data_IF_941335423270
#
_entry.id   IF_941335423270
#
_cell.length_a   1.000
_cell.length_b   1.000
_cell.length_c   1.000
_cell.angle_alpha   90.00
_cell.angle_beta   90.00
_cell.angle_gamma   90.00
#
_symmetry.space_group_name_H-M   'P 1'
#
loop_
_entity.id
_entity.type
_entity.pdbx_description
1 polymer ?
#
# COMPACT_ATOMS: atom_id res chain seq x y z
N UNK A 1 -10.94 0.74 -26.72
CA UNK A 1 -11.49 -0.16 -27.75
C UNK A 1 -11.44 -1.56 -26.78
N UNK A 2 -12.26 -2.28 -25.83
CA UNK A 2 -11.82 -3.05 -25.53
C UNK A 2 -11.63 -4.68 -26.21
N UNK A 3 -10.65 -5.45 -26.15
CA UNK A 3 -10.11 -6.68 -26.53
C UNK A 3 -11.29 -7.81 -25.92
N UNK A 4 -11.92 -9.09 -26.80
CA UNK A 4 -12.71 -9.98 -25.92
C UNK A 4 -11.60 -10.41 -25.09
N UNK A 5 -11.68 -10.90 -24.17
CA UNK A 5 -11.14 -11.85 -23.23
C UNK A 5 -11.98 -13.23 -22.24
N UNK A 6 -11.37 -13.66 -21.98
CA UNK A 6 -12.51 -14.85 -21.36
C UNK A 6 -11.84 -15.17 -19.99
N UNK A 7 -12.38 -16.30 -19.49
CA UNK A 7 -11.80 -16.67 -17.88
C UNK A 7 -11.31 -17.95 -18.10
N UNK A 8 -11.09 -18.78 -18.55
CA UNK A 8 -10.61 -20.41 -18.70
C UNK A 8 -9.52 -20.17 -18.96
N UNK A 9 -8.54 -21.08 -18.80
CA UNK A 9 -7.55 -21.41 -19.52
C UNK A 9 -6.66 -22.89 -19.26
N UNK A 10 -6.56 -23.61 -20.70
CA UNK A 10 -5.88 -24.92 -20.50
C UNK A 10 -4.61 -24.78 -19.59
N UNK A 11 -5.04 -25.35 -18.43
CA UNK A 11 -4.20 -25.61 -17.63
C UNK A 11 -4.42 -26.69 -16.31
N UNK A 12 -3.52 -27.42 -15.66
CA UNK A 12 -4.07 -28.26 -14.78
C UNK A 12 -3.98 -27.48 -13.42
N UNK A 13 -3.69 -26.56 -12.99
CA UNK A 13 -3.47 -25.46 -11.66
C UNK A 13 -4.77 -24.49 -12.09
N UNK A 14 -5.53 -24.49 -10.92
CA UNK A 14 -6.23 -23.10 -10.57
C UNK A 14 -7.77 -24.30 -10.12
N UNK A 15 -8.70 -23.26 -10.17
CA UNK A 15 -9.64 -23.76 -9.96
C UNK A 15 -10.72 -24.00 -11.13
N UNK A 16 -11.38 -25.47 -10.84
CA UNK A 16 -12.05 -26.24 -12.17
C UNK A 16 -13.42 -25.30 -12.12
N UNK A 17 -13.80 -25.40 -13.32
CA UNK A 17 -15.03 -25.13 -13.70
C UNK A 17 -15.79 -26.10 -13.72
N UNK A 18 -17.12 -25.86 -13.19
CA UNK A 18 -17.80 -26.83 -12.72
C UNK A 18 -19.29 -26.64 -13.59
N UNK A 19 -18.68 -27.30 -15.15
CA UNK A 19 -19.62 -27.27 -16.40
C UNK A 19 -19.29 -28.61 -17.00
N UNK A 20 -20.79 -29.17 -16.94
CA UNK A 20 -20.89 -30.82 -17.89
C UNK A 20 -21.34 -30.11 -19.38
N UNK A 21 -20.69 -30.89 -20.07
CA UNK A 21 -21.05 -31.09 -21.70
C UNK A 21 -21.89 -32.49 -21.92
N UNK A 22 -22.90 -32.21 -22.71
CA UNK A 22 -23.35 -33.23 -23.68
C UNK A 22 -23.02 -33.84 -25.09
N UNK A 23 -23.01 -34.59 -25.84
CA UNK A 23 -22.82 -35.04 -26.96
C UNK A 23 -22.97 -33.51 -28.23
N UNK A 24 -23.97 -32.73 -27.92
CA UNK A 24 -24.34 -31.86 -28.67
C UNK A 24 -23.91 -30.32 -27.61
N UNK A 25 -23.11 -30.50 -27.53
CA UNK A 25 -21.96 -29.37 -26.64
C UNK A 25 -23.18 -28.25 -25.85
N UNK A 26 -24.30 -29.02 -25.58
CA UNK A 26 -25.19 -28.22 -24.33
C UNK A 26 -24.58 -27.99 -22.96
N UNK A 27 -24.52 -26.92 -22.09
CA UNK A 27 -24.02 -27.00 -21.11
C UNK A 27 -24.75 -27.01 -19.66
N UNK A 28 -24.22 -27.67 -18.58
CA UNK A 28 -24.82 -28.21 -17.51
C UNK A 28 -24.24 -27.85 -16.30
N UNK A 29 -24.39 -26.87 -15.18
CA UNK A 29 -23.65 -27.20 -14.39
C UNK A 29 -23.76 -28.70 -13.57
N UNK A 30 -22.61 -28.86 -13.02
CA UNK A 30 -22.26 -29.86 -11.94
C UNK A 30 -22.72 -29.67 -10.80
N UNK A 31 -23.66 -30.64 -10.24
CA UNK A 31 -24.15 -30.93 -9.01
C UNK A 31 -23.45 -31.49 -7.83
N UNK A 32 -22.61 -32.13 -8.47
CA UNK A 32 -21.41 -32.65 -7.06
C UNK A 32 -20.38 -31.39 -7.03
N UNK A 33 -20.36 -31.25 -5.95
CA UNK A 33 -18.96 -30.25 -5.85
C UNK A 33 -18.61 -30.14 -4.35
N UNK A 34 -17.44 -29.98 -4.40
CA UNK A 34 -16.14 -29.44 -5.29
C UNK A 34 -15.95 -30.44 -6.52
N UNK A 35 -15.36 -29.62 -7.36
CA UNK A 35 -14.55 -30.38 -9.01
C UNK A 35 -13.70 -30.41 -8.16
N UNK A 36 -12.68 -31.77 -7.72
CA UNK A 36 -11.73 -31.80 -7.71
C UNK A 36 -10.56 -32.07 -8.81
N UNK A 37 -9.49 -31.40 -8.53
CA UNK A 37 -8.50 -31.28 -10.00
C UNK A 37 -7.91 -32.97 -9.63
N UNK A 38 -7.07 -33.63 -10.48
CA UNK A 38 -6.50 -34.96 -10.02
C UNK A 38 -5.36 -34.69 -9.80
N UNK A 39 -4.37 -36.09 -9.02
CA UNK A 39 -3.31 -35.16 -8.21
C UNK A 39 -2.33 -36.29 -9.12
N UNK A 40 -2.63 -36.90 -10.28
CA UNK A 40 -1.43 -37.64 -11.01
C UNK A 40 -1.79 -37.38 -12.31
N UNK A 41 -1.66 -36.01 -12.77
CA UNK A 41 -1.53 -35.19 -14.06
C UNK A 41 -0.11 -35.45 -14.37
N UNK A 42 0.28 -35.36 -15.91
CA UNK A 42 1.15 -36.07 -16.41
C UNK A 42 1.15 -34.69 -17.46
N UNK A 43 2.58 -33.74 -17.29
CA UNK A 43 2.53 -32.81 -17.88
C UNK A 43 3.29 -33.10 -19.28
N UNK A 44 2.65 -32.99 -20.52
CA UNK A 44 2.84 -33.57 -22.14
C UNK A 44 3.74 -32.47 -22.92
N UNK A 45 3.10 -31.02 -22.19
CA UNK A 45 4.07 -29.96 -22.96
C UNK A 45 3.13 -29.88 -24.46
N UNK A 46 2.45 -30.41 -24.52
CA UNK A 46 1.54 -30.27 -25.93
C UNK A 46 0.16 -30.11 -25.97
N UNK A 47 -0.65 -30.43 -24.90
CA UNK A 47 -2.11 -30.29 -24.95
C UNK A 47 -2.67 -29.52 -23.36
N UNK A 48 -3.85 -29.48 -23.20
CA UNK A 48 -4.75 -29.45 -22.06
C UNK A 48 -3.99 -30.77 -21.29
N UNK A 49 -3.57 -30.79 -20.13
CA UNK A 49 -3.04 -31.73 -19.33
C UNK A 49 -4.36 -32.74 -18.80
N UNK A 50 -5.47 -31.39 -17.95
CA UNK A 50 -7.05 -32.71 -18.30
C UNK A 50 -7.71 -32.92 -18.67
N UNK A 51 -7.44 -32.04 -20.44
CA UNK A 51 -7.88 -32.89 -21.62
C UNK A 51 -7.25 -34.41 -21.97
N UNK A 52 -6.57 -34.87 -21.32
CA UNK A 52 -5.66 -36.40 -21.55
C UNK A 52 -6.36 -37.29 -20.32
N UNK A 53 -7.00 -36.85 -19.28
CA UNK A 53 -7.31 -38.13 -18.41
C UNK A 53 -8.83 -38.31 -18.49
N UNK A 54 -9.27 -39.13 -19.15
CA UNK A 54 -10.02 -39.89 -19.63
C UNK A 54 -11.37 -39.80 -18.05
N UNK A 55 -10.47 -40.44 -17.17
CA UNK A 55 -11.19 -40.14 -15.66
C UNK A 55 -11.86 -39.21 -14.95
N UNK A 56 -10.90 -37.92 -15.51
CA UNK A 56 -11.83 -37.12 -15.00
C UNK A 56 -12.60 -36.10 -15.91
N UNK A 57 -12.31 -36.48 -16.84
CA UNK A 57 -13.35 -35.71 -18.26
C UNK A 57 -14.78 -36.42 -17.95
N UNK A 58 -14.94 -37.96 -17.94
CA UNK A 58 -16.02 -38.39 -18.14
C UNK A 58 -16.98 -38.41 -16.73
N UNK A 59 -17.97 -38.09 -17.02
CA UNK A 59 -18.86 -37.68 -15.78
C UNK A 59 -20.52 -38.23 -16.29
N UNK A 60 -21.07 -38.76 -14.95
CA UNK A 60 -22.39 -38.92 -14.87
C UNK A 60 -23.52 -38.56 -14.03
N UNK A 61 -24.46 -37.42 -14.34
CA UNK A 61 -25.43 -36.53 -13.73
C UNK A 61 -27.28 -36.96 -14.54
N UNK A 62 -27.74 -37.12 -13.78
CA UNK A 62 -29.09 -37.69 -13.76
C UNK A 62 -29.78 -38.55 -15.17
N UNK A 63 -28.88 -39.45 -15.02
CA UNK A 63 -28.57 -41.24 -15.39
C UNK A 63 -28.08 -40.57 -17.16
N UNK A 64 -27.51 -39.23 -17.45
CA UNK A 64 -26.58 -39.18 -18.66
C UNK A 64 -25.49 -39.29 -18.67
N UNK A 65 -24.45 -39.61 -19.47
CA UNK A 65 -22.96 -39.49 -19.69
C UNK A 65 -22.76 -38.14 -20.38
N UNK A 66 -22.01 -37.31 -19.46
CA UNK A 66 -21.29 -36.18 -20.21
C UNK A 66 -19.89 -36.18 -19.69
N UNK A 67 -19.48 -35.05 -20.21
CA UNK A 67 -18.07 -34.57 -20.45
C UNK A 67 -17.73 -33.31 -19.40
N UNK A 68 -16.49 -33.48 -18.20
CA UNK A 68 -16.63 -32.36 -17.70
C UNK A 68 -15.83 -31.04 -18.64
N UNK A 69 -15.93 -29.77 -18.10
CA UNK A 69 -14.95 -28.75 -18.57
C UNK A 69 -13.82 -29.04 -18.36
N UNK A 70 -12.40 -29.53 -19.13
CA UNK A 70 -11.12 -29.39 -18.89
C UNK A 70 -10.03 -28.15 -19.13
N UNK A 71 -10.79 -27.10 -18.95
CA UNK A 71 -10.64 -26.04 -18.71
C UNK A 71 -10.38 -25.56 -16.64
N UNK A 72 -9.68 -25.07 -16.79
CA UNK A 72 -9.59 -23.86 -15.31
C UNK A 72 -9.64 -22.78 -15.43
N UNK A 73 -10.05 -22.02 -14.42
CA UNK A 73 -10.38 -20.78 -14.08
C UNK A 73 -9.51 -20.28 -14.25
N UNK A 74 -8.59 -18.64 -14.89
CA UNK A 74 -7.27 -18.00 -14.86
C UNK A 74 -7.27 -17.75 -13.53
N UNK A 75 -5.61 -18.20 -13.26
CA UNK A 75 -5.64 -17.85 -11.83
C UNK A 75 -5.83 -16.47 -11.33
N UNK A 76 -6.09 -15.27 -11.96
CA UNK A 76 -6.40 -14.21 -11.47
C UNK A 76 -7.81 -14.10 -11.07
N UNK A 77 -8.89 -15.15 -11.32
CA UNK A 77 -10.02 -15.52 -11.34
C UNK A 77 -10.39 -15.36 -9.41
N UNK A 78 -9.40 -16.46 -9.17
CA UNK A 78 -9.23 -16.96 -7.58
C UNK A 78 -9.20 -15.14 -6.77
N UNK A 79 -8.46 -14.86 -7.07
CA UNK A 79 -7.65 -13.81 -6.64
C UNK A 79 -8.51 -12.39 -6.58
N UNK A 80 -9.99 -12.46 -7.76
CA UNK A 80 -10.46 -11.30 -7.72
C UNK A 80 -11.33 -10.77 -6.55
N UNK A 81 -11.73 -11.19 -5.77
CA UNK A 81 -12.36 -11.28 -4.81
C UNK A 81 -11.71 -11.72 -2.92
N UNK A 82 -10.84 -11.34 -3.05
CA UNK A 82 -9.66 -11.82 -2.14
C UNK A 82 -10.54 -10.82 -1.12
N UNK A 83 -10.56 -9.46 -1.59
CA UNK A 83 -10.74 -8.43 -0.39
C UNK A 83 -11.80 -8.67 0.04
N UNK A 84 -13.31 -8.43 -0.15
CA UNK A 84 -14.64 -9.21 0.11
C UNK A 84 -14.28 -10.40 1.32
N UNK A 85 -13.80 -11.40 0.66
CA UNK A 85 -13.69 -12.82 1.29
C UNK A 85 -12.57 -12.14 2.83
N UNK A 86 -11.83 -10.99 2.77
CA UNK A 86 -10.77 -10.60 3.88
C UNK A 86 -12.06 -10.37 4.65
N UNK A 87 -13.58 -9.34 4.18
CA UNK A 87 -14.40 -8.67 5.34
C UNK A 87 -15.05 -9.83 5.87
N UNK A 88 -14.99 -10.91 5.62
CA UNK A 88 -16.06 -12.88 5.85
C UNK A 88 -15.28 -13.87 6.64
N UNK A 89 -13.42 -13.42 6.48
CA UNK A 89 -12.89 -14.34 6.64
C UNK A 89 -12.81 -15.67 7.13
N UNK A 90 -13.46 -15.89 8.51
CA UNK A 90 -14.06 -16.75 9.84
C UNK A 90 -15.19 -17.52 9.09
N UNK A 91 -16.20 -17.07 8.16
CA UNK A 91 -17.24 -16.97 8.05
C UNK A 91 -17.35 -18.91 6.92
N UNK A 92 -17.43 -19.48 7.76
CA UNK A 92 -17.85 -21.34 7.13
C UNK A 92 -18.84 -21.71 6.36
N UNK A 93 -20.23 -21.25 6.71
CA UNK A 93 -21.10 -21.13 5.84
C UNK A 93 -21.54 -20.50 4.54
N UNK A 94 -21.13 -20.15 4.53
CA UNK A 94 -21.10 -18.82 3.20
C UNK A 94 -20.13 -17.74 2.63
N UNK A 95 -19.99 -17.38 0.84
CA UNK A 95 -18.94 -17.01 1.03
C UNK A 95 -18.82 -15.68 1.03
N UNK A 96 -19.70 -14.74 1.68
CA UNK A 96 -19.50 -13.57 1.95
C UNK A 96 -20.78 -13.49 3.25
N UNK A 97 -20.75 -12.70 4.40
CA UNK A 97 -21.68 -12.43 4.89
C UNK A 97 -21.76 -10.56 5.30
N UNK A 98 -22.36 -10.26 6.22
CA UNK A 98 -23.24 -9.46 6.29
C UNK A 98 -22.19 -7.48 6.77
N UNK A 99 -20.79 -8.50 6.77
CA UNK A 99 -19.46 -7.51 7.45
C UNK A 99 -19.11 -7.02 5.97
N UNK A 100 -19.76 -7.78 4.77
CA UNK A 100 -18.68 -7.34 3.25
C UNK A 100 -19.82 -6.71 2.72
N UNK A 101 -21.01 -6.43 2.96
CA UNK A 101 -22.12 -5.06 2.86
C UNK A 101 -21.27 -3.99 3.47
N UNK A 102 -20.96 -3.79 4.83
CA UNK A 102 -20.66 -3.03 5.45
C UNK A 102 -18.99 -2.48 5.02
N UNK A 103 -18.19 -3.37 4.37
CA UNK A 103 -16.77 -2.73 4.44
C UNK A 103 -16.81 -2.65 2.90
N UNK A 104 -17.99 -3.13 1.86
CA UNK A 104 -17.52 -2.62 0.67
C UNK A 104 -18.37 -1.37 0.22
N UNK A 105 -18.03 -0.26 -1.07
CA UNK A 105 -16.75 -0.71 -1.59
C UNK A 105 -15.18 -0.42 -0.57
N UNK A 106 -14.72 -0.51 -1.37
CA UNK A 106 -12.92 -0.81 -0.46
C UNK A 106 -12.38 0.57 -1.09
N UNK A 107 -12.62 1.64 0.77
CA UNK A 107 -12.05 3.06 0.33
C UNK A 107 -11.04 3.57 -0.47
N UNK A 108 -9.98 2.77 -0.35
CA UNK A 108 -8.68 3.00 -1.29
C UNK A 108 -7.98 1.59 -1.40
N UNK A 109 -7.97 1.37 -2.94
CA UNK A 109 -7.60 0.39 -3.60
C UNK A 109 -5.61 0.83 -4.06
N UNK A 110 -4.53 -0.11 -3.77
CA UNK A 110 -3.38 0.20 -4.27
C UNK A 110 -2.50 -0.76 -4.49
N UNK A 111 -2.33 -0.65 -5.92
CA UNK A 111 -1.64 -1.81 -6.91
C UNK A 111 -0.69 -1.00 -8.33
N UNK A 112 0.31 -1.38 -8.56
CA UNK A 112 0.59 -1.95 -9.66
C UNK A 112 0.07 -1.41 -11.04
N UNK A 113 0.62 -1.03 -11.98
CA UNK A 113 -0.07 -0.39 -13.21
C UNK A 113 -0.79 -1.19 -14.17
N UNK A 114 0.49 -2.57 -14.01
CA UNK A 114 0.49 -3.93 -14.78
C UNK A 114 -0.93 -4.94 -14.70
N UNK A 115 -1.67 -4.27 -13.39
CA UNK A 115 -2.99 -4.94 -12.84
C UNK A 115 -4.24 -4.42 -13.57
N UNK A 116 -3.85 -3.74 -14.35
CA UNK A 116 -5.11 -3.05 -14.38
C UNK A 116 -5.35 -3.69 -15.87
N UNK A 117 -4.78 -4.34 -16.40
CA UNK A 117 -5.72 -5.16 -17.61
C UNK A 117 -5.89 -6.58 -17.06
N UNK A 118 -5.33 -7.22 -15.90
CA UNK A 118 -5.13 -8.15 -15.38
C UNK A 118 -5.97 -8.78 -13.91
N UNK A 119 -5.63 -8.54 -12.93
CA UNK A 119 -6.68 -8.64 -11.29
C UNK A 119 -7.86 -7.52 -11.33
N UNK A 120 -7.04 -6.21 -12.10
CA UNK A 120 -8.50 -5.23 -11.78
C UNK A 120 -9.71 -5.68 -12.82
N UNK A 121 -9.74 -5.80 -14.07
CA UNK A 121 -10.15 -5.87 -14.41
C UNK A 121 -11.34 -7.51 -14.09
N UNK A 122 -10.41 -8.70 -13.54
CA UNK A 122 -11.38 -9.81 -13.22
C UNK A 122 -12.20 -9.26 -11.59
N UNK A 123 -11.61 -8.32 -10.65
CA UNK A 123 -11.99 -7.70 -9.88
C UNK A 123 -13.69 -7.03 -9.82
N UNK A 124 -13.35 -6.22 -10.87
CA UNK A 124 -14.76 -5.52 -11.31
C UNK A 124 -15.83 -6.22 -12.41
N UNK A 125 -14.92 -7.31 -13.42
CA UNK A 125 -16.64 -8.45 -13.10
C UNK A 125 -17.18 -9.40 -12.23
N UNK A 126 -16.01 -10.07 -11.63
CA UNK A 126 -16.64 -10.76 -10.23
C UNK A 126 -17.36 -9.84 -9.34
N UNK A 127 -17.19 -9.16 -9.13
CA UNK A 127 -17.89 -7.52 -8.02
C UNK A 127 -19.23 -7.63 -8.49
N UNK A 128 -19.37 -7.50 -10.02
CA UNK A 128 -20.59 -7.50 -10.86
C UNK A 128 -21.46 -8.89 -10.79
N UNK A 129 -20.72 -9.72 -10.45
CA UNK A 129 -21.21 -11.19 -10.53
C UNK A 129 -22.03 -11.49 -9.20
N UNK A 130 -21.09 -11.12 -8.30
CA UNK A 130 -21.52 -10.70 -6.85
C UNK A 130 -22.45 -10.18 -6.31
N UNK A 131 -22.83 -8.86 -7.02
CA UNK A 131 -23.61 -8.17 -6.96
C UNK A 131 -25.12 -8.83 -7.69
N UNK A 132 -24.94 -8.97 -8.61
CA UNK A 132 -26.13 -9.64 -9.39
C UNK A 132 -26.67 -11.09 -8.51
N UNK A 133 -25.79 -11.45 -7.78
CA UNK A 133 -26.47 -12.70 -6.87
C UNK A 133 -26.62 -11.98 -5.52
N UNK A 134 -26.71 -10.62 -5.44
CA UNK A 134 -27.69 -10.15 -3.85
C UNK A 134 -26.10 -10.30 -2.72
N UNK A 135 -24.72 -10.45 -3.12
CA UNK A 135 -24.09 -11.01 -2.18
C UNK A 135 -23.10 -9.81 -1.75
N UNK A 136 -23.31 -8.70 -2.46
CA UNK A 136 -22.56 -7.33 -2.32
C UNK A 136 -23.90 -6.09 -3.10
N UNK A 137 -23.08 -5.39 -2.24
CA UNK A 137 -23.62 -3.79 -3.01
C UNK A 137 -22.95 -2.77 -4.16
N UNK A 138 -23.87 -2.03 -4.74
CA UNK A 138 -22.93 -1.32 -5.43
C UNK A 138 -22.29 -1.57 -7.28
N UNK A 139 -21.54 -1.18 -7.57
CA UNK A 139 -21.63 -1.17 -9.26
C UNK A 139 -19.56 -1.17 -9.26
N UNK A 140 -19.16 -0.68 -8.65
CA UNK A 140 -17.63 -1.33 -8.07
C UNK A 140 -16.71 -1.48 -6.69
N UNK A 141 -16.00 -2.60 -6.94
CA UNK A 141 -15.53 -2.68 -6.05
C UNK A 141 -14.57 -1.83 -4.86
N UNK A 142 -14.27 -0.91 -5.70
CA UNK A 142 -13.22 0.55 -4.89
C UNK A 142 -13.76 1.56 -5.37
N UNK A 143 -13.39 2.18 -4.38
CA UNK A 143 -13.87 3.93 -4.13
C UNK A 143 -13.27 4.59 -5.14
N UNK A 144 -11.62 4.46 -4.77
CA UNK A 144 -10.72 5.15 -5.27
C UNK A 144 -9.32 3.92 -5.30
N UNK A 145 -8.96 4.41 -6.11
CA UNK A 145 -7.62 3.31 -6.99
C UNK A 145 -6.73 4.36 -7.52
N UNK A 146 -5.44 3.64 -6.75
CA UNK A 146 -4.03 4.16 -6.93
C UNK A 146 -3.59 3.63 -7.72
N UNK A 147 -3.11 3.45 -9.39
CA UNK A 147 -2.17 2.63 -9.62
C UNK A 147 -1.00 3.37 -9.92
N UNK A 148 0.05 2.20 -8.99
CA UNK A 148 1.35 2.90 -8.78
C UNK A 148 2.71 2.44 -10.29
N UNK A 149 3.86 3.47 -10.88
CA UNK A 149 4.31 3.34 -11.47
C UNK A 149 5.22 2.20 -11.02
N UNK A 150 6.25 1.94 -12.41
CA UNK A 150 6.97 0.54 -12.05
C UNK A 150 8.13 1.28 -11.14
N UNK A 151 8.86 0.22 -10.52
CA UNK A 151 10.03 0.34 -9.33
C UNK A 151 11.36 0.03 -10.66
N UNK A 152 12.23 0.59 -11.54
CA UNK A 152 13.40 0.49 -12.16
C UNK A 152 15.07 0.28 -11.36
N UNK A 153 15.38 -0.37 -12.44
CA UNK A 153 16.82 -0.05 -11.65
C UNK A 153 17.72 -0.17 -13.18
N UNK A 154 18.82 0.73 -13.47
CA UNK A 154 19.59 1.26 -14.38
C UNK A 154 18.11 1.39 -15.93
N UNK A 155 17.65 1.78 -15.47
CA UNK A 155 16.27 2.21 -16.88
C UNK A 155 15.50 0.98 -17.34
N UNK A 156 15.29 -0.17 -16.95
CA UNK A 156 14.84 -1.28 -16.63
C UNK A 156 13.91 -2.11 -15.28
N UNK A 157 12.68 -2.44 -15.80
CA UNK A 157 12.08 -2.92 -14.57
C UNK A 157 12.82 -3.74 -13.87
N UNK A 158 12.71 -3.98 -12.40
CA UNK A 158 13.01 -4.69 -11.58
C UNK A 158 12.52 -6.42 -11.36
N UNK A 159 13.08 -7.44 -11.68
CA UNK A 159 12.45 -8.68 -11.85
C UNK A 159 13.77 -9.53 -11.70
N UNK A 160 12.79 -10.85 -10.70
CA UNK A 160 13.93 -12.20 -10.54
C UNK A 160 14.93 -12.74 -11.27
N UNK A 161 13.97 -12.54 -12.64
CA UNK A 161 14.78 -13.69 -14.00
C UNK A 161 15.65 -12.17 -14.29
N UNK A 162 15.98 -11.21 -14.36
CA UNK A 162 17.04 -10.04 -14.49
C UNK A 162 18.17 -9.97 -13.35
N UNK A 163 17.59 -10.51 -12.19
CA UNK A 163 18.69 -9.99 -11.46
C UNK A 163 18.96 -8.64 -10.24
N UNK A 164 18.15 -7.81 -11.29
CA UNK A 164 18.79 -6.66 -10.38
C UNK A 164 17.56 -6.16 -9.77
N UNK A 165 16.96 -7.07 -8.95
CA UNK A 165 15.58 -6.68 -7.48
C UNK A 165 17.17 -6.03 -6.26
N UNK A 166 16.59 -5.25 -5.86
CA UNK A 166 16.95 -4.91 -4.66
C UNK A 166 16.26 -5.37 -3.25
N UNK A 167 17.11 -6.14 -2.68
CA UNK A 167 16.71 -6.52 -1.26
C UNK A 167 16.68 -5.49 -0.24
N UNK A 168 15.24 -5.21 0.56
CA UNK A 168 15.07 -4.36 1.12
C UNK A 168 15.72 -4.83 2.52
N UNK A 169 15.72 -5.51 3.14
CA UNK A 169 16.34 -6.11 4.45
C UNK A 169 17.49 -5.75 4.51
N UNK A 170 18.79 -5.53 3.67
CA UNK A 170 19.77 -5.12 3.64
C UNK A 170 20.30 -3.97 3.43
N UNK A 171 19.07 -2.87 3.46
CA UNK A 171 19.28 -1.56 3.45
C UNK A 171 18.45 -1.00 4.50
N UNK A 172 17.51 -1.99 5.10
CA UNK A 172 16.65 -1.93 6.31
C UNK A 172 17.58 -1.87 7.95
N UNK A 173 18.64 -3.33 8.05
CA UNK A 173 19.38 -2.92 8.14
C UNK A 173 20.72 -2.11 8.24
N UNK A 174 20.67 -1.59 7.65
CA UNK A 174 21.74 -0.67 7.26
C UNK A 174 21.53 1.14 7.91
N UNK A 175 20.38 1.34 7.08
CA UNK A 175 19.46 2.95 7.00
C UNK A 175 18.42 3.18 7.96
N UNK A 176 17.82 1.85 8.37
CA UNK A 176 16.74 1.99 9.17
C UNK A 176 15.43 2.03 8.13
N UNK A 177 13.94 1.17 8.54
CA UNK A 177 13.33 1.25 7.44
C UNK A 177 12.49 2.70 7.10
N UNK A 178 12.54 3.39 8.48
CA UNK A 178 11.80 5.16 7.72
C UNK A 178 12.80 5.58 6.62
N UNK A 179 13.92 5.44 6.83
CA UNK A 179 14.74 6.23 5.28
C UNK A 179 14.64 5.15 4.31
N UNK A 180 14.40 4.10 4.16
CA UNK A 180 13.84 3.60 2.87
C UNK A 180 12.37 3.49 2.31
N UNK A 181 11.88 4.07 3.56
CA UNK A 181 10.16 4.53 3.13
C UNK A 181 9.85 6.03 2.45
N UNK A 182 10.86 6.58 3.40
CA UNK A 182 11.01 8.24 3.20
C UNK A 182 11.71 8.31 2.16
N UNK A 183 12.35 7.53 1.38
CA UNK A 183 12.99 7.26 -0.13
C UNK A 183 11.93 6.94 -1.23
N UNK A 184 11.20 6.16 -0.81
CA UNK A 184 10.58 5.58 -1.75
C UNK A 184 8.86 6.56 -2.25
N UNK A 185 8.39 7.17 -1.38
CA UNK A 185 7.85 8.52 -1.01
C UNK A 185 7.71 9.78 -2.09
N UNK A 186 9.57 9.97 -1.49
CA UNK A 186 9.97 11.15 -2.47
C UNK A 186 10.78 10.89 -3.82
N UNK A 187 11.00 9.90 -3.89
CA UNK A 187 11.95 9.57 -5.35
C UNK A 187 11.21 10.10 -6.95
N UNK A 188 9.31 9.70 -6.28
CA UNK A 188 8.62 9.89 -7.56
C UNK A 188 7.31 10.23 -6.95
N UNK A 189 5.86 10.54 -8.02
CA UNK A 189 4.72 10.56 -7.64
C UNK A 189 4.43 8.65 -7.76
N UNK A 190 3.17 8.45 -6.87
CA UNK A 190 3.07 6.84 -6.72
C UNK A 190 2.48 6.41 -7.99
N UNK A 191 1.93 7.40 -8.83
CA UNK A 191 1.56 6.75 -10.45
C UNK A 191 2.75 6.83 -11.54
N UNK A 192 3.76 7.44 -11.32
CA UNK A 192 4.78 7.23 -12.13
C UNK A 192 6.04 6.53 -11.55
N UNK A 193 6.81 6.03 -12.65
CA UNK A 193 7.77 4.93 -12.82
C UNK A 193 8.94 5.84 -11.68
N UNK A 194 9.88 5.12 -10.83
CA UNK A 194 10.76 5.46 -9.87
C UNK A 194 11.92 4.05 -10.15
N UNK A 195 13.10 5.59 -10.55
CA UNK A 195 14.22 5.08 -10.66
C UNK A 195 15.07 4.87 -9.22
N UNK A 196 15.38 3.46 -8.71
CA UNK A 196 15.64 3.07 -8.03
C UNK A 196 17.50 3.32 -7.74
N UNK A 197 17.54 4.50 -6.81
CA UNK A 197 19.04 5.09 -6.63
C UNK A 197 19.54 5.13 -4.89
N UNK A 198 20.74 4.11 -4.66
CA UNK A 198 21.46 4.58 -3.46
C UNK A 198 21.76 5.83 -3.04
N UNK A 199 21.98 6.64 -3.96
CA UNK A 199 22.42 7.80 -3.65
C UNK A 199 20.98 8.55 -2.86
N UNK A 200 20.17 7.99 -3.19
CA UNK A 200 18.53 9.03 -2.57
C UNK A 200 18.81 8.17 -1.74
N UNK A 201 18.96 7.22 -1.55
CA UNK A 201 18.50 6.53 -0.42
C UNK A 201 18.97 7.15 1.02
N UNK A 202 20.91 7.19 0.95
CA UNK A 202 21.41 8.08 1.56
C UNK A 202 21.17 9.38 1.83
N UNK A 203 20.79 10.27 0.97
CA UNK A 203 19.88 11.41 0.93
C UNK A 203 18.94 11.91 1.79
N UNK A 204 17.82 10.78 1.69
CA UNK A 204 16.53 10.49 3.29
C UNK A 204 17.59 10.28 4.27
N UNK A 205 18.49 9.44 4.46
CA UNK A 205 18.89 8.48 6.00
C UNK A 205 19.60 10.24 6.22
N UNK A 206 20.38 11.25 5.53
CA UNK A 206 20.87 12.37 5.94
C UNK A 206 19.86 13.20 6.45
N UNK A 207 18.89 13.20 5.62
CA UNK A 207 18.06 13.92 5.69
C UNK A 207 16.79 13.72 7.58
N UNK A 208 17.03 12.34 7.81
CA UNK A 208 16.56 11.98 8.95
C UNK A 208 17.29 12.43 10.34
N UNK A 209 18.80 12.18 9.74
CA UNK A 209 19.82 12.34 11.01
C UNK A 209 19.48 13.82 11.22
N UNK A 210 19.66 14.99 10.18
CA UNK A 210 19.19 16.47 10.65
C UNK A 210 18.36 16.80 11.09
N UNK A 211 16.83 16.09 11.10
CA UNK A 211 15.98 16.67 11.74
C UNK A 211 15.94 15.75 13.19
N UNK A 212 16.40 14.94 13.06
CA UNK A 212 17.03 14.58 14.60
C UNK A 212 17.75 15.15 15.42
N UNK A 213 18.93 15.78 14.64
CA UNK A 213 20.04 16.35 15.44
C UNK A 213 19.35 17.70 15.79
N UNK A 214 18.64 18.25 14.84
CA UNK A 214 17.27 19.79 15.00
C UNK A 214 16.71 19.63 16.21
N UNK A 215 16.11 18.17 16.19
CA UNK A 215 15.11 18.40 17.20
C UNK A 215 15.58 17.86 18.76
N UNK A 216 16.79 17.13 18.91
CA UNK A 216 17.42 17.11 20.09
C UNK A 216 18.31 18.39 20.42
N UNK A 217 18.41 18.83 19.92
CA UNK A 217 19.50 20.36 19.91
C UNK A 217 18.49 21.57 20.90
N UNK A 218 16.94 21.45 20.07
CA UNK A 218 15.73 22.11 20.58
C UNK A 218 15.46 21.55 22.08
N UNK A 219 15.64 20.61 22.37
CA UNK A 219 15.12 19.91 23.43
C UNK A 219 15.78 20.47 24.51
N UNK A 220 17.21 20.11 24.19
CA UNK A 220 18.54 20.44 25.25
C UNK A 220 18.59 21.68 25.70
N UNK A 221 18.16 22.57 25.08
CA UNK A 221 18.28 24.30 25.16
C UNK A 221 16.69 24.41 25.76
N UNK A 222 15.73 23.14 25.67
CA UNK A 222 14.58 23.55 26.77
C UNK A 222 13.56 24.19 25.88
N UNK A 223 12.29 23.08 25.85
CA UNK A 223 11.06 23.56 25.08
C UNK A 223 10.83 24.56 25.90
N UNK A 224 10.10 25.72 25.04
CA UNK A 224 8.95 26.59 25.66
C UNK A 224 7.92 26.27 26.14
N UNK A 225 7.54 26.03 27.69
CA UNK A 225 6.35 26.51 28.48
C UNK A 225 5.06 26.68 27.84
N UNK A 226 5.10 27.95 27.05
CA UNK A 226 3.98 29.16 26.84
C UNK A 226 4.89 29.71 25.31
N UNK A 227 3.33 29.33 24.42
CA UNK A 227 4.42 29.61 22.80
C UNK A 227 3.91 31.51 22.72
N UNK A 228 4.75 32.44 22.81
CA UNK A 228 4.58 33.52 22.10
C UNK A 228 5.26 34.39 21.15
N UNK A 229 4.35 34.99 20.40
CA UNK A 229 4.88 35.52 19.20
C UNK A 229 4.77 36.84 19.11
N UNK A 230 6.25 37.34 18.78
CA UNK A 230 5.82 39.14 18.52
C UNK A 230 5.82 39.72 17.49
N UNK A 231 4.61 40.18 16.58
CA UNK A 231 4.78 40.39 15.40
C UNK A 231 5.77 41.63 14.55
N UNK A 232 6.21 41.74 15.40
CA UNK A 232 7.36 43.09 15.18
C UNK A 232 8.82 42.41 15.07
N UNK A 233 9.06 40.73 15.41
CA UNK A 233 10.25 40.21 15.01
C UNK A 233 9.57 39.98 13.26
N UNK A 234 10.30 40.26 12.59
CA UNK A 234 10.40 40.29 11.26
C UNK A 234 10.84 38.63 10.93
N UNK A 235 12.09 37.70 11.76
CA UNK A 235 12.48 36.69 11.03
C UNK A 235 11.15 35.75 11.65
N UNK A 236 10.84 36.13 12.99
CA UNK A 236 10.04 35.10 14.01
C UNK A 236 9.16 34.58 12.92
N UNK A 237 8.71 36.05 12.53
CA UNK A 237 7.28 35.98 11.59
C UNK A 237 7.00 35.42 10.28
N UNK A 238 8.48 35.33 9.26
CA UNK A 238 9.07 34.99 8.04
C UNK A 238 8.81 33.87 8.61
N UNK A 239 9.54 32.73 9.42
CA UNK A 239 9.64 31.01 9.74
C UNK A 239 8.06 30.71 9.98
N UNK A 240 7.21 31.85 11.11
CA UNK A 240 5.98 30.70 10.92
C UNK A 240 5.14 31.59 9.69
N UNK A 241 5.08 31.99 9.08
CA UNK A 241 3.95 32.19 7.61
C UNK A 241 4.79 31.04 6.60
N UNK A 242 6.29 30.77 6.48
CA UNK A 242 6.72 29.76 6.24
C UNK A 242 6.12 28.46 6.34
N UNK A 243 6.03 27.95 7.91
CA UNK A 243 5.47 27.44 8.84
C UNK A 243 3.82 26.65 8.38
N UNK A 244 3.13 27.76 8.27
CA UNK A 244 1.76 27.75 7.49
C UNK A 244 1.71 27.44 6.46
N UNK A 245 2.66 28.03 5.39
CA UNK A 245 2.25 28.17 3.80
C UNK A 245 3.08 26.50 3.45
N UNK A 246 3.92 25.87 4.06
CA UNK A 246 4.11 24.49 4.11
C UNK A 246 2.79 23.46 4.95
N UNK A 247 2.51 23.51 5.90
CA UNK A 247 1.39 22.91 6.02
C UNK A 247 0.18 22.84 5.52
N UNK A 248 -0.19 23.85 4.40
CA UNK A 248 -1.71 24.15 3.97
C UNK A 248 -0.94 23.13 2.31
N UNK A 249 -0.03 23.30 1.76
CA UNK A 249 1.17 22.52 1.14
C UNK A 249 0.87 21.15 1.30
N UNK A 250 1.26 21.09 2.38
CA UNK A 250 1.06 18.98 2.75
C UNK A 250 -0.08 18.51 2.54
N UNK A 251 -0.97 19.06 2.94
CA UNK A 251 -2.52 19.00 2.97
C UNK A 251 -2.83 18.99 1.72
N UNK A 252 -2.64 19.83 0.71
CA UNK A 252 -3.33 19.45 -0.39
C UNK A 252 -2.89 18.56 -1.32
N UNK A 253 -1.30 18.62 -1.00
CA UNK A 253 -0.61 17.09 -1.69
C UNK A 253 -0.84 16.26 -1.10
N UNK A 254 -1.52 15.76 -0.20
CA UNK A 254 -1.71 14.65 0.56
C UNK A 254 -3.45 14.03 0.34
N UNK A 255 -3.99 15.36 0.47
CA UNK A 255 -5.59 14.80 0.83
C UNK A 255 -6.04 14.93 -0.77
N UNK A 256 -5.43 15.71 -1.44
CA UNK A 256 -5.96 15.71 -3.21
C UNK A 256 -5.23 15.32 -4.27
N UNK A 257 -4.23 15.50 -3.70
CA UNK A 257 -3.01 15.23 -5.16
C UNK A 257 -2.36 14.20 -4.92
N UNK A 258 -2.15 13.38 -4.07
CA UNK A 258 -1.30 12.32 -3.62
C UNK A 258 0.27 12.72 -3.92
N UNK A 259 0.47 13.49 -4.03
CA UNK A 259 1.67 14.62 -4.73
C UNK A 259 3.29 14.23 -3.55
N UNK A 260 3.01 12.98 -2.52
CA UNK A 260 4.02 12.75 -1.31
C UNK A 260 5.65 13.11 -1.13
N UNK A 261 6.30 13.32 -2.88
CA UNK A 261 7.61 13.83 -2.95
C UNK A 261 7.23 15.49 -3.23
N UNK A 262 6.48 15.98 -3.63
CA UNK A 262 6.40 17.30 -3.61
C UNK A 262 5.97 18.33 -1.97
N UNK A 263 5.14 17.24 -1.40
CA UNK A 263 4.79 17.61 0.20
C UNK A 263 6.26 17.12 1.09
N UNK A 264 7.19 16.06 0.69
CA UNK A 264 8.41 15.92 1.71
C UNK A 264 9.23 16.94 1.00
N UNK A 265 9.66 17.32 -0.11
CA UNK A 265 10.37 18.62 -0.39
C UNK A 265 10.08 19.76 0.05
N UNK A 266 8.31 20.18 0.41
CA UNK A 266 8.56 21.28 1.00
C UNK A 266 8.92 21.28 2.36
N UNK A 267 8.59 19.96 3.00
CA UNK A 267 8.92 19.88 4.71
C UNK A 267 10.81 19.90 5.09
N UNK A 268 11.67 19.69 3.53
CA UNK A 268 12.80 19.75 3.29
C UNK A 268 13.44 20.90 3.36
N UNK A 269 12.52 21.99 2.41
CA UNK A 269 13.01 23.25 2.25
C UNK A 269 12.21 24.20 3.63
N UNK A 270 11.04 24.03 5.00
CA UNK A 270 10.72 24.37 6.22
C UNK A 270 12.01 24.49 6.98
N UNK A 271 12.56 23.31 6.75
CA UNK A 271 13.78 22.54 7.75
C UNK A 271 15.04 23.36 7.37
N UNK A 272 15.27 23.73 5.96
CA UNK A 272 16.78 24.61 6.35
C UNK A 272 16.09 26.07 6.14
N UNK A 273 15.15 26.01 6.46
CA UNK A 273 14.55 28.19 6.98
C UNK A 273 14.53 28.02 7.98
N UNK A 274 14.47 27.28 9.52
CA UNK A 274 14.76 27.37 10.43
C UNK A 274 16.20 27.95 11.43
N UNK A 275 16.39 29.10 11.33
CA UNK A 275 17.22 29.50 12.02
C UNK A 275 18.43 29.31 13.18
N UNK A 276 19.49 28.78 12.81
CA UNK A 276 20.01 28.74 13.92
C UNK A 276 20.03 28.78 15.47
N UNK A 277 19.97 30.38 15.28
CA UNK A 277 20.32 31.13 16.19
C UNK A 277 19.01 30.99 17.28
N UNK A 278 17.73 30.50 16.57
CA UNK A 278 16.25 30.32 16.89
C UNK A 278 16.38 29.26 17.60
N UNK A 279 17.21 28.24 17.89
CA UNK A 279 17.89 27.08 18.72
C UNK A 279 19.02 27.17 19.62
N UNK A 280 18.90 28.60 20.34
CA UNK A 280 20.24 28.98 21.38
C UNK A 280 19.53 29.48 22.23
N UNK A 281 20.37 29.42 23.14
CA UNK A 281 20.28 29.70 24.74
C UNK A 281 19.61 31.30 24.50
N UNK A 282 20.69 32.11 23.80
CA UNK A 282 20.40 33.31 24.11
C UNK A 282 19.14 33.86 22.77
N UNK A 283 18.14 32.99 22.55
CA UNK A 283 17.44 33.49 21.44
C UNK A 283 15.94 33.73 22.12
N UNK A 284 15.06 34.68 21.60
CA UNK A 284 14.33 35.40 21.98
C UNK A 284 13.00 34.34 22.28
N UNK A 285 11.62 34.44 23.31
CA UNK A 285 11.20 33.76 23.43
C UNK A 285 10.44 32.94 22.19
N UNK A 286 9.52 34.35 21.17
CA UNK A 286 9.51 34.76 20.07
C UNK A 286 9.79 33.60 18.86
N UNK A 287 11.46 34.01 18.83
CA UNK A 287 12.23 32.81 17.97
C UNK A 287 12.23 31.92 18.17
N UNK A 288 12.08 31.03 19.64
CA UNK A 288 12.52 30.02 20.54
C UNK A 288 10.95 29.44 20.43
N UNK A 289 10.22 29.97 20.42
CA UNK A 289 8.18 29.42 19.92
C UNK A 289 8.20 29.36 18.38
N UNK A 290 8.57 30.47 17.77
CA UNK A 290 8.76 30.33 15.96
C UNK A 290 9.41 28.82 15.36
N UNK A 291 10.51 28.71 16.32
CA UNK A 291 11.27 27.11 16.39
C UNK A 291 10.71 26.37 16.39
N UNK A 292 10.10 26.31 17.66
CA UNK A 292 9.17 25.21 18.49
C UNK A 292 8.10 24.73 17.06
N UNK A 293 7.24 25.81 16.63
CA UNK A 293 5.84 25.50 16.20
C UNK A 293 6.35 24.97 14.62
N UNK A 294 7.67 25.33 13.98
CA UNK A 294 8.23 24.79 12.86
C UNK A 294 8.44 23.51 13.07
N UNK A 295 9.69 22.84 14.08
CA UNK A 295 10.33 21.92 14.59
C UNK A 295 9.16 20.90 14.56
N UNK A 296 7.51 20.85 15.35
CA UNK A 296 6.56 20.19 15.80
C UNK A 296 5.67 20.04 14.11
N UNK A 297 5.65 20.93 13.38
CA UNK A 297 4.85 21.16 12.02
C UNK A 297 6.09 19.80 11.51
N UNK A 298 7.17 20.01 11.50
CA UNK A 298 8.03 19.02 10.55
C UNK A 298 7.70 17.34 11.16
N UNK A 299 7.84 17.26 12.70
CA UNK A 299 7.91 15.80 12.95
C UNK A 299 6.10 15.28 12.97
N UNK A 300 5.71 16.33 13.15
CA UNK A 300 3.68 16.08 13.06
C UNK A 300 3.36 16.48 11.81
N UNK A 301 3.60 16.69 10.68
CA UNK A 301 2.81 17.19 9.69
C UNK A 301 1.29 16.59 9.99
N UNK A 302 0.45 17.28 10.85
CA UNK A 302 -1.00 16.81 11.20
C UNK A 302 -1.76 18.00 10.15
N UNK A 303 -2.62 17.45 9.19
CA UNK A 303 -4.07 18.01 9.06
C UNK A 303 -4.94 17.59 9.91
N UNK A 304 -4.84 16.95 11.24
CA UNK A 304 -5.60 16.37 11.91
C UNK A 304 -5.57 17.19 13.12
N UNK A 305 -5.74 18.29 13.33
CA UNK A 305 -5.91 19.42 14.01
C UNK A 305 -7.01 19.89 14.28
N UNK A 306 -7.92 19.03 14.03
CA UNK A 306 -9.72 19.26 13.59
C UNK A 306 -10.72 18.66 14.81
N UNK A 307 -10.35 17.41 15.39
CA UNK A 307 -11.08 16.82 16.55
C UNK A 307 -9.93 16.90 17.64
N UNK A 308 -10.96 17.84 18.92
CA UNK A 308 -11.14 17.78 20.21
C UNK A 308 -9.17 17.36 21.26
N UNK A 309 -9.46 18.47 21.65
CA UNK A 309 -7.63 18.61 22.40
C UNK A 309 -7.57 18.06 23.63
N UNK A 310 -8.08 16.49 23.83
CA UNK A 310 -8.01 16.15 24.68
C UNK A 310 -7.36 14.76 24.74
N UNK A 311 -7.53 14.20 23.09
CA UNK A 311 -6.35 13.22 22.77
C UNK A 311 -5.15 13.06 22.53
N UNK A 312 -4.55 14.34 22.33
CA UNK A 312 -3.41 14.79 21.89
C UNK A 312 -2.21 14.68 23.27
N UNK A 313 -2.56 14.81 24.25
CA UNK A 313 -2.02 14.45 25.39
C UNK A 313 -1.31 12.67 25.68
N UNK A 314 -2.31 12.42 25.34
CA UNK A 314 -1.86 10.08 24.84
C UNK A 314 -1.02 10.25 24.32
N UNK A 315 -1.57 10.48 23.10
CA UNK A 315 -0.42 9.90 21.67
C UNK A 315 1.18 10.38 21.67
N UNK A 316 1.36 11.45 22.59
CA UNK A 316 2.22 12.18 22.29
C UNK A 316 3.53 11.40 23.09
N UNK A 317 3.13 10.89 24.13
CA UNK A 317 3.72 10.41 25.06
C UNK A 317 3.60 8.79 24.67
N UNK A 318 2.83 8.11 24.10
CA UNK A 318 3.34 6.70 23.46
C UNK A 318 3.84 6.86 22.49
N UNK A 319 4.09 7.75 21.29
CA UNK A 319 4.81 7.87 20.23
C UNK A 319 6.61 8.09 20.80
N UNK A 320 6.50 8.83 22.09
CA UNK A 320 7.67 8.91 22.90
C UNK A 320 8.30 7.34 23.65
N UNK A 321 7.57 6.86 23.92
CA UNK A 321 8.00 5.64 24.52
C UNK A 321 7.97 4.89 23.47
N UNK A 322 7.20 4.23 22.17
CA UNK A 322 7.61 3.57 20.99
C UNK A 322 8.96 3.91 20.28
N UNK A 323 9.55 5.26 20.72
CA UNK A 323 10.83 5.84 19.56
C UNK A 323 11.61 5.43 20.93
N UNK A 324 11.64 5.42 22.12
CA UNK A 324 12.55 4.91 23.05
C UNK A 324 12.69 3.27 23.18
N UNK A 325 11.64 2.48 22.93
CA UNK A 325 11.71 0.93 23.11
C UNK A 325 12.62 0.46 21.73
N UNK A 326 12.52 1.49 20.04
CA UNK A 326 13.03 0.92 19.12
C UNK A 326 14.55 1.30 19.65
N UNK A 327 15.36 1.76 20.33
CA UNK A 327 17.14 2.32 20.53
C UNK A 327 17.48 1.27 21.06
N UNK A 328 16.42 0.58 22.25
CA UNK A 328 16.69 -0.48 23.28
C UNK A 328 17.45 -1.45 22.70
N UNK A 329 16.59 -1.49 21.28
CA UNK A 329 17.13 -3.31 20.95
C UNK A 329 17.94 -3.14 20.14
N UNK A 330 18.63 -2.66 19.73
CA UNK A 330 20.02 -2.22 18.66
C UNK A 330 21.47 -1.94 19.06
N UNK A 331 21.55 -2.61 20.75
CA UNK A 331 23.21 -2.84 20.91
C UNK A 331 23.30 -4.37 19.93
N UNK A 332 24.44 -4.71 19.85
CA UNK A 332 24.68 -5.83 19.41
C UNK A 332 25.83 -6.11 20.79
N UNK A 333 25.66 -7.20 21.32
CA UNK A 333 26.39 -7.56 22.10
C UNK A 333 27.61 -8.65 21.46
N UNK A 334 29.12 -7.26 21.56
CA UNK A 334 30.22 -8.01 21.15
C UNK A 334 30.58 -8.90 22.54
N UNK A 335 30.70 -9.92 22.53
CA UNK A 335 31.66 -10.65 23.49
C UNK A 335 31.39 -12.13 22.89
N UNK A 336 32.51 -12.32 22.74
CA UNK A 336 33.45 -13.74 22.46
C UNK A 336 33.32 -14.90 21.32
#
# INVERSE_FOLDING_TARGET
RLRDWGVSRQSNWGKTIPILKDSDNNTFPAKELPVELPTNVQLSGVSSPLAALNEFIEARQDGQDLKRETDTFDTFFESSWYYARFASFDSKNSMLDERAKYWLPVDQYVGGIEHAVLHLLYSRFFFRCLRDLGLVEGDEPFDNLLCQGMVLKVGSKMSKSKGNTVDPEGLISKYGADTVRLFVMFAAPPDQSLEWSEQGVQGSFRFLNRIWNLTQEHVDIGIPEKLEFDNNNKEALSLRIKTHQTLNKVKDDYERRHAFNTAIASVMELSNKIPKQFIANNSSLSERSAAHEAIMNIIEPSPLKGRNGSEQNSRTHRRKAVWKAGKSEQQPETDK
#
